data_IF_007705180861
#
_entry.id   IF_007705180861
#
_cell.length_a   1.000
_cell.length_b   1.000
_cell.length_c   1.000
_cell.angle_alpha   90.00
_cell.angle_beta   90.00
_cell.angle_gamma   90.00
#
_symmetry.space_group_name_H-M   'P 1'
#
loop_
_entity.id
_entity.type
_entity.pdbx_description
1 polymer ?
#
# COMPACT_ATOMS: atom_id res chain seq x y z
N UNK A 1 6.97 125.52 -86.10
CA UNK A 1 5.40 126.69 -86.75
C UNK A 1 5.64 128.36 -86.55
N UNK A 2 6.64 128.59 -86.94
CA UNK A 2 6.55 130.24 -86.99
C UNK A 2 7.44 130.44 -87.55
N UNK A 3 6.62 130.65 -89.18
CA UNK A 3 7.19 131.99 -90.29
C UNK A 3 6.55 132.00 -91.73
N UNK A 4 5.31 131.79 -91.70
CA UNK A 4 4.32 131.47 -92.79
C UNK A 4 3.64 132.98 -92.92
N UNK A 5 3.92 133.18 -91.82
CA UNK A 5 2.97 134.37 -92.02
C UNK A 5 3.78 136.21 -92.95
N UNK A 6 5.10 135.94 -92.95
CA UNK A 6 6.12 136.96 -93.12
C UNK A 6 5.99 137.51 -94.93
N UNK A 7 5.44 136.14 -95.80
CA UNK A 7 5.77 135.71 -97.75
C UNK A 7 4.62 136.29 -97.89
N UNK A 8 3.18 136.19 -96.70
CA UNK A 8 1.92 136.84 -97.90
C UNK A 8 2.32 138.20 -98.33
N UNK A 9 2.62 139.41 -97.41
CA UNK A 9 2.47 140.65 -97.49
C UNK A 9 3.16 141.10 -99.21
N UNK A 10 4.05 140.11 -99.05
CA UNK A 10 5.07 140.79 -100.88
C UNK A 10 4.87 140.81 -102.03
N UNK A 11 3.47 139.98 -101.81
CA UNK A 11 3.13 139.71 -103.55
C UNK A 11 1.91 141.10 -104.09
N UNK A 12 1.62 142.11 -102.85
CA UNK A 12 0.56 142.36 -103.38
C UNK A 12 1.31 144.23 -103.63
N UNK A 13 2.26 144.33 -104.02
CA UNK A 13 2.77 145.49 -104.28
C UNK A 13 3.65 145.96 -105.63
N UNK A 14 3.26 144.84 -106.36
CA UNK A 14 3.85 145.10 -107.46
C UNK A 14 2.80 145.48 -109.22
N UNK A 15 1.77 145.66 -109.04
CA UNK A 15 1.00 146.06 -109.79
C UNK A 15 0.13 147.54 -110.56
N UNK A 16 1.09 148.34 -109.94
CA UNK A 16 0.91 149.64 -110.14
C UNK A 16 1.87 150.14 -110.92
N UNK A 17 1.83 151.48 -111.74
CA UNK A 17 2.60 151.78 -112.81
C UNK A 17 3.41 151.04 -113.41
N UNK A 18 3.13 151.72 -115.35
CA UNK A 18 3.07 153.11 -116.01
C UNK A 18 2.02 152.50 -117.24
N UNK A 19 0.54 152.97 -116.53
CA UNK A 19 -0.08 153.49 -117.76
C UNK A 19 0.29 154.33 -118.73
N UNK A 20 0.65 154.67 -119.88
CA UNK A 20 1.36 155.67 -121.10
C UNK A 20 0.50 156.72 -120.76
N UNK A 21 0.48 158.02 -120.02
CA UNK A 21 0.16 159.02 -120.30
C UNK A 21 -1.06 159.24 -121.16
N UNK A 22 -2.12 159.46 -121.28
CA UNK A 22 -2.97 159.66 -122.74
C UNK A 22 -3.03 161.07 -123.25
N UNK A 23 -2.51 162.12 -122.36
CA UNK A 23 -2.20 163.70 -122.37
C UNK A 23 -0.39 163.79 -123.18
N UNK A 24 0.52 162.64 -123.33
CA UNK A 24 1.54 162.91 -123.48
C UNK A 24 1.43 162.88 -125.15
N UNK A 25 0.54 162.84 -125.96
CA UNK A 25 0.82 163.26 -127.40
C UNK A 25 0.48 165.13 -127.33
N UNK A 26 -0.49 165.00 -126.61
CA UNK A 26 -1.36 166.26 -126.94
C UNK A 26 -0.25 167.11 -126.01
N UNK A 27 0.46 167.34 -124.94
CA UNK A 27 1.53 167.88 -124.96
C UNK A 27 2.75 168.03 -125.65
N UNK A 28 3.36 166.99 -126.32
CA UNK A 28 3.88 167.40 -127.54
C UNK A 28 3.79 167.63 -128.69
N UNK A 29 2.40 167.76 -128.89
CA UNK A 29 1.75 168.53 -129.80
C UNK A 29 1.58 169.86 -129.54
N UNK A 30 1.63 170.65 -128.74
CA UNK A 30 0.91 171.80 -127.84
C UNK A 30 2.69 172.23 -127.76
N UNK A 31 4.05 171.78 -127.59
CA UNK A 31 5.29 172.57 -127.29
C UNK A 31 5.76 172.64 -128.76
N UNK A 32 5.24 171.91 -129.45
CA UNK A 32 5.61 171.94 -131.22
C UNK A 32 5.20 173.35 -131.76
N UNK A 33 3.75 173.43 -131.62
CA UNK A 33 3.03 174.30 -132.12
C UNK A 33 4.00 175.75 -132.98
N UNK A 34 4.22 176.70 -132.11
CA UNK A 34 4.92 177.58 -131.65
C UNK A 34 6.58 177.60 -132.20
N UNK A 35 7.06 176.58 -132.85
CA UNK A 35 8.10 176.32 -133.24
C UNK A 35 8.17 176.11 -134.75
N UNK A 36 9.50 177.11 -135.26
CA UNK A 36 9.98 176.48 -136.78
C UNK A 36 9.92 175.40 -136.98
N UNK A 37 9.83 174.69 -138.54
CA UNK A 37 9.44 173.51 -138.96
C UNK A 37 10.97 172.32 -138.58
N UNK A 38 12.05 173.41 -138.43
CA UNK A 38 13.10 173.24 -137.62
C UNK A 38 13.48 172.40 -136.45
N UNK A 39 12.76 173.36 -135.52
CA UNK A 39 12.55 173.20 -134.52
C UNK A 39 12.14 171.95 -133.58
N UNK A 40 11.03 171.40 -134.82
CA UNK A 40 9.66 170.76 -134.66
C UNK A 40 10.17 169.55 -134.98
N UNK A 41 11.23 169.21 -135.52
CA UNK A 41 12.12 167.77 -135.97
C UNK A 41 12.66 167.61 -135.32
N UNK A 42 13.54 169.04 -134.43
CA UNK A 42 14.93 168.50 -133.48
C UNK A 42 13.92 168.05 -132.34
N UNK A 43 12.92 168.47 -131.69
CA UNK A 43 12.31 167.95 -130.71
C UNK A 43 11.41 166.92 -130.73
N UNK A 44 11.05 166.37 -131.86
CA UNK A 44 10.46 164.58 -131.71
C UNK A 44 11.90 163.92 -131.96
N UNK A 45 13.10 164.72 -132.85
CA UNK A 45 14.18 163.50 -132.74
C UNK A 45 14.86 162.97 -131.46
N UNK A 46 15.10 164.20 -130.20
CA UNK A 46 15.26 164.05 -129.24
C UNK A 46 14.61 163.26 -128.62
N UNK A 47 13.05 163.55 -128.32
CA UNK A 47 11.72 162.26 -127.49
C UNK A 47 11.69 161.07 -127.68
N UNK A 48 12.40 160.90 -129.37
CA UNK A 48 12.38 159.30 -130.24
C UNK A 48 13.85 158.61 -129.12
N UNK A 49 14.87 159.39 -129.35
CA UNK A 49 15.88 159.16 -128.50
C UNK A 49 16.49 159.37 -127.29
N UNK A 50 15.47 160.00 -125.96
CA UNK A 50 15.01 159.55 -125.12
C UNK A 50 13.88 158.57 -124.53
N UNK A 51 12.71 158.21 -125.84
CA UNK A 51 12.14 156.67 -125.31
C UNK A 51 12.32 155.66 -125.70
N UNK A 52 13.65 155.59 -127.13
CA UNK A 52 14.43 154.34 -127.15
C UNK A 52 15.50 154.03 -126.06
N UNK A 53 15.85 154.87 -125.39
CA UNK A 53 16.82 154.92 -124.70
C UNK A 53 16.25 154.16 -122.81
N UNK A 54 14.83 155.14 -122.62
CA UNK A 54 14.15 154.62 -121.69
C UNK A 54 13.72 153.36 -121.78
N UNK A 55 13.30 152.60 -123.18
CA UNK A 55 13.07 151.25 -123.27
C UNK A 55 14.13 150.59 -123.71
N UNK A 56 15.31 150.98 -124.12
CA UNK A 56 17.09 150.28 -124.12
C UNK A 56 17.20 149.37 -122.36
N UNK A 57 17.18 150.69 -121.43
CA UNK A 57 17.26 150.73 -120.38
C UNK A 57 16.27 149.69 -119.27
N UNK A 58 15.03 149.97 -120.10
CA UNK A 58 13.93 149.23 -119.02
C UNK A 58 14.27 147.56 -119.70
N UNK A 59 14.35 147.23 -120.78
CA UNK A 59 15.11 145.92 -121.20
C UNK A 59 16.12 145.35 -120.59
N UNK A 60 17.26 146.15 -120.37
CA UNK A 60 18.38 145.85 -119.36
C UNK A 60 17.76 145.40 -117.96
N UNK A 61 17.24 146.05 -117.35
CA UNK A 61 16.81 146.28 -116.05
C UNK A 61 15.54 144.77 -115.83
N UNK A 62 15.35 144.44 -117.14
CA UNK A 62 14.29 143.64 -116.83
C UNK A 62 15.47 142.01 -117.32
N UNK A 63 16.01 142.06 -118.37
CA UNK A 63 17.09 140.86 -117.99
C UNK A 63 18.17 140.92 -116.76
N UNK A 64 18.25 141.73 -116.36
CA UNK A 64 18.91 141.80 -114.82
C UNK A 64 17.78 141.00 -113.95
N UNK A 65 16.75 141.84 -113.68
CA UNK A 65 15.70 141.21 -113.08
C UNK A 65 15.40 139.40 -113.12
N UNK A 66 15.35 139.22 -114.16
CA UNK A 66 15.26 137.76 -114.67
C UNK A 66 16.21 136.90 -114.24
N UNK A 67 17.38 137.54 -114.32
CA UNK A 67 18.29 136.58 -114.05
C UNK A 67 18.46 136.59 -112.57
N UNK A 68 18.45 137.77 -111.71
CA UNK A 68 18.30 137.74 -110.30
C UNK A 68 17.26 136.74 -109.72
N UNK A 69 16.02 136.63 -110.50
CA UNK A 69 14.83 135.49 -110.20
C UNK A 69 15.70 134.31 -110.63
N UNK A 70 15.56 134.27 -111.39
CA UNK A 70 16.89 132.30 -111.84
C UNK A 70 18.13 131.96 -110.68
N UNK A 71 18.41 133.14 -110.04
CA UNK A 71 19.29 133.07 -109.32
C UNK A 71 18.57 132.75 -107.93
N UNK A 72 17.69 133.23 -107.53
CA UNK A 72 16.87 133.21 -106.25
C UNK A 72 15.91 132.09 -106.45
N UNK A 73 15.57 131.44 -107.08
CA UNK A 73 15.35 130.04 -108.17
C UNK A 73 15.88 129.03 -107.59
N UNK A 74 17.22 129.01 -108.17
CA UNK A 74 18.57 127.97 -107.72
C UNK A 74 18.74 127.91 -106.73
N UNK A 75 18.83 129.43 -105.87
CA UNK A 75 19.24 129.20 -104.50
C UNK A 75 18.19 128.87 -103.41
N UNK A 76 16.95 128.83 -103.69
CA UNK A 76 15.70 128.24 -103.36
C UNK A 76 15.54 126.73 -103.49
N UNK A 77 16.09 126.30 -104.56
CA UNK A 77 15.98 124.94 -104.62
C UNK A 77 17.21 124.40 -104.47
N UNK A 78 18.26 124.41 -104.20
CA UNK A 78 19.27 124.12 -103.56
C UNK A 78 18.94 123.78 -101.86
N UNK A 79 18.56 125.14 -101.19
CA UNK A 79 18.17 125.32 -99.89
C UNK A 79 16.89 124.12 -99.91
N UNK A 80 15.92 124.12 -100.59
CA UNK A 80 15.06 122.91 -100.63
C UNK A 80 15.43 121.38 -100.79
N UNK A 81 16.71 121.39 -101.14
CA UNK A 81 17.40 120.01 -101.30
C UNK A 81 18.12 120.17 -100.36
N UNK A 82 19.24 120.72 -99.43
CA UNK A 82 19.17 120.45 -98.44
C UNK A 82 18.84 120.35 -97.39
N UNK A 83 17.60 121.12 -97.03
CA UNK A 83 16.43 120.69 -96.06
C UNK A 83 16.36 119.45 -96.30
N UNK A 84 15.72 118.75 -97.19
CA UNK A 84 15.55 117.69 -97.56
C UNK A 84 16.12 116.43 -97.30
N UNK A 85 17.32 117.03 -97.47
CA UNK A 85 18.83 115.61 -97.03
C UNK A 85 18.81 115.94 -95.17
N UNK A 86 18.52 117.12 -94.62
CA UNK A 86 18.79 117.16 -93.22
C UNK A 86 17.69 116.76 -92.65
N UNK A 87 16.26 116.48 -93.14
CA UNK A 87 15.30 115.95 -92.48
C UNK A 87 15.21 114.33 -92.65
N UNK A 88 16.11 113.89 -93.84
CA UNK A 88 16.11 112.44 -93.99
C UNK A 88 17.34 112.05 -92.74
N UNK A 89 18.33 112.86 -92.83
CA UNK A 89 19.41 112.51 -91.76
C UNK A 89 18.80 112.74 -90.28
N UNK A 90 18.25 113.87 -90.25
CA UNK A 90 17.06 113.69 -88.46
C UNK A 90 16.70 112.60 -88.42
N UNK A 91 15.68 112.14 -89.90
CA UNK A 91 14.73 110.88 -89.30
C UNK A 91 15.86 109.63 -89.22
N UNK A 92 16.91 109.56 -90.18
CA UNK A 92 17.95 108.28 -89.56
C UNK A 92 18.40 108.29 -88.16
N UNK A 93 18.94 109.55 -87.72
CA UNK A 93 19.58 109.28 -86.24
C UNK A 93 18.63 109.42 -85.09
N UNK A 94 17.04 109.86 -84.97
CA UNK A 94 15.91 109.70 -84.41
C UNK A 94 15.54 108.66 -84.63
N UNK A 95 15.68 107.62 -85.49
CA UNK A 95 14.95 106.05 -85.74
C UNK A 95 16.77 105.60 -84.93
N UNK A 96 18.12 105.66 -85.19
CA UNK A 96 19.22 105.12 -84.23
C UNK A 96 18.97 105.32 -82.76
N UNK A 97 18.99 106.90 -81.98
CA UNK A 97 18.58 106.67 -81.75
C UNK A 97 17.68 106.19 -80.49
N UNK A 98 16.08 105.72 -81.11
CA UNK A 98 15.08 104.73 -80.51
C UNK A 98 15.41 103.87 -80.63
N UNK A 99 16.20 103.13 -81.67
CA UNK A 99 16.83 102.06 -81.49
C UNK A 99 17.88 101.63 -80.66
N UNK A 100 19.07 102.49 -80.18
CA UNK A 100 19.90 102.36 -79.15
C UNK A 100 19.06 102.26 -77.57
N UNK A 101 18.04 103.45 -77.65
CA UNK A 101 17.09 103.20 -76.31
C UNK A 101 16.35 101.95 -75.97
N UNK A 102 16.14 101.34 -77.11
CA UNK A 102 15.21 100.39 -76.86
C UNK A 102 16.48 98.69 -76.57
N UNK A 103 17.59 98.42 -77.33
CA UNK A 103 18.59 97.86 -76.90
C UNK A 103 19.39 98.19 -75.51
N UNK A 104 19.04 99.85 -75.26
CA UNK A 104 19.85 99.99 -73.71
C UNK A 104 18.64 99.42 -72.72
N UNK A 105 17.11 99.41 -73.20
CA UNK A 105 16.14 98.85 -72.62
C UNK A 105 16.39 97.34 -71.85
N UNK A 106 16.34 96.73 -73.36
CA UNK A 106 16.78 95.17 -73.68
C UNK A 106 17.58 94.76 -72.78
N UNK A 107 19.04 95.25 -72.65
CA UNK A 107 20.32 94.80 -72.13
C UNK A 107 20.21 94.92 -70.63
N UNK A 108 19.37 96.21 -70.11
CA UNK A 108 18.77 96.22 -68.58
C UNK A 108 17.71 95.16 -68.35
N UNK A 109 16.99 94.92 -68.74
CA UNK A 109 16.17 93.78 -68.88
C UNK A 109 16.61 92.25 -68.44
N UNK A 110 17.66 91.93 -69.73
CA UNK A 110 17.99 91.27 -69.64
C UNK A 110 19.43 90.43 -68.64
N UNK A 111 19.70 91.88 -67.99
CA UNK A 111 20.96 91.83 -67.00
C UNK A 111 20.01 91.50 -65.35
N UNK A 112 18.90 92.36 -65.55
CA UNK A 112 18.35 91.65 -64.28
C UNK A 112 17.41 90.82 -64.51
N UNK A 113 17.46 90.28 -65.38
CA UNK A 113 16.53 88.69 -65.75
C UNK A 113 17.76 88.12 -65.51
N UNK A 114 19.19 87.82 -65.61
CA UNK A 114 19.92 86.94 -65.57
C UNK A 114 20.79 86.97 -64.27
N UNK A 115 20.35 88.40 -63.69
CA UNK A 115 20.77 88.28 -62.01
C UNK A 115 19.55 87.50 -61.41
N UNK A 116 18.41 87.65 -61.61
CA UNK A 116 17.76 86.37 -60.77
C UNK A 116 17.40 85.22 -61.17
N UNK A 117 18.26 84.79 -62.77
CA UNK A 117 18.01 83.38 -62.95
C UNK A 117 19.20 83.07 -61.97
N UNK A 118 20.42 83.78 -62.26
CA UNK A 118 21.92 83.18 -61.51
C UNK A 118 21.33 83.05 -59.35
N UNK A 119 20.51 84.19 -59.09
CA UNK A 119 19.88 83.71 -57.83
C UNK A 119 19.11 83.15 -57.24
N UNK A 120 18.32 82.26 -57.95
CA UNK A 120 17.67 81.18 -58.27
C UNK A 120 18.17 79.86 -58.57
N UNK A 121 18.95 80.17 -59.62
CA UNK A 121 20.55 78.68 -59.63
C UNK A 121 21.05 78.60 -57.95
N UNK A 122 21.60 79.61 -57.77
CA UNK A 122 22.16 79.94 -56.01
C UNK A 122 21.13 78.88 -54.98
N UNK A 123 19.63 79.21 -54.99
CA UNK A 123 18.83 79.12 -54.15
C UNK A 123 18.50 77.62 -54.49
N UNK A 124 18.29 77.31 -55.30
CA UNK A 124 18.08 75.83 -55.94
C UNK A 124 19.42 74.68 -55.22
N UNK A 125 20.70 75.42 -55.77
CA UNK A 125 21.92 74.59 -55.23
C UNK A 125 22.08 74.85 -54.07
N UNK A 126 21.24 75.57 -53.23
CA UNK A 126 21.78 75.87 -51.46
C UNK A 126 20.93 75.15 -51.11
N UNK A 127 19.41 74.79 -51.54
CA UNK A 127 18.11 73.55 -51.05
C UNK A 127 18.76 72.47 -51.00
N UNK A 128 18.68 72.21 -52.45
CA UNK A 128 19.66 70.89 -52.80
C UNK A 128 20.80 70.20 -51.68
N UNK A 129 21.70 71.45 -51.45
CA UNK A 129 22.47 71.12 -49.96
C UNK A 129 21.81 70.75 -49.22
N UNK A 130 21.02 71.64 -48.63
CA UNK A 130 20.10 71.21 -47.19
C UNK A 130 19.71 70.15 -47.16
N UNK A 131 18.86 69.68 -48.45
CA UNK A 131 18.31 68.46 -48.27
C UNK A 131 18.86 67.15 -48.67
N UNK A 132 19.64 67.21 -48.75
CA UNK A 132 20.90 66.24 -48.63
C UNK A 132 21.25 66.14 -47.35
N UNK A 133 21.94 67.16 -47.00
CA UNK A 133 22.24 66.99 -45.39
C UNK A 133 21.06 66.69 -44.77
N UNK A 134 19.94 67.08 -44.28
CA UNK A 134 18.66 66.71 -43.81
C UNK A 134 18.78 65.20 -44.42
N UNK A 135 18.70 64.71 -45.47
CA UNK A 135 18.36 63.12 -45.44
C UNK A 135 19.81 62.42 -45.05
N UNK A 136 20.96 63.06 -45.02
CA UNK A 136 21.89 62.57 -44.20
C UNK A 136 21.67 62.24 -42.92
N UNK A 137 21.52 63.25 -42.44
CA UNK A 137 21.67 63.14 -40.82
C UNK A 137 20.60 62.11 -40.42
N UNK A 138 19.33 62.02 -40.97
CA UNK A 138 18.26 61.72 -41.07
C UNK A 138 18.44 60.12 -41.01
N UNK A 139 19.12 59.75 -42.10
CA UNK A 139 19.88 58.35 -42.11
C UNK A 139 20.75 57.81 -40.86
N UNK A 140 21.95 58.74 -40.88
CA UNK A 140 22.31 58.57 -39.17
C UNK A 140 21.07 58.35 -37.88
N UNK A 141 20.76 59.15 -37.99
CA UNK A 141 19.71 58.79 -37.13
C UNK A 141 18.58 57.87 -36.97
N UNK A 142 18.22 57.48 -38.30
CA UNK A 142 17.93 56.07 -38.07
C UNK A 142 18.35 54.69 -37.93
N UNK A 143 19.63 55.19 -38.62
CA UNK A 143 20.45 53.62 -37.86
C UNK A 143 21.09 53.58 -36.80
N UNK A 144 21.26 55.21 -35.97
CA UNK A 144 20.87 55.19 -34.26
C UNK A 144 20.18 54.39 -33.43
N UNK A 145 18.55 54.24 -34.16
CA UNK A 145 17.63 54.41 -33.70
C UNK A 145 17.72 52.45 -34.04
N UNK A 146 17.73 51.99 -34.98
CA UNK A 146 18.15 51.38 -35.45
C UNK A 146 18.83 50.10 -34.35
N UNK A 147 20.33 50.63 -34.00
CA UNK A 147 21.14 50.15 -33.23
C UNK A 147 21.12 50.43 -31.82
N UNK A 148 19.92 51.34 -31.44
CA UNK A 148 19.70 51.48 -29.89
C UNK A 148 18.50 50.15 -30.20
N UNK A 149 17.83 50.31 -30.57
CA UNK A 149 16.32 48.70 -30.95
C UNK A 149 16.90 47.78 -30.94
N UNK A 150 18.44 47.12 -31.47
CA UNK A 150 18.87 45.88 -31.71
C UNK A 150 19.41 45.80 -30.17
N UNK A 151 19.90 47.07 -29.45
CA UNK A 151 20.61 46.51 -28.31
C UNK A 151 19.40 46.65 -27.22
N UNK A 152 18.38 47.16 -27.11
CA UNK A 152 17.06 47.08 -26.43
C UNK A 152 16.69 45.35 -26.34
N UNK A 153 16.58 45.16 -27.44
CA UNK A 153 16.08 43.21 -27.73
C UNK A 153 17.46 42.48 -26.66
N UNK A 154 18.42 42.88 -27.96
CA UNK A 154 19.30 41.98 -27.09
C UNK A 154 19.58 41.92 -25.20
N UNK A 155 19.10 43.04 -24.84
CA UNK A 155 19.36 43.42 -23.34
C UNK A 155 18.05 42.51 -23.00
N UNK A 156 16.76 42.87 -23.41
CA UNK A 156 15.26 41.82 -23.10
C UNK A 156 16.00 40.61 -23.07
N UNK A 157 16.55 40.13 -24.21
CA UNK A 157 16.48 38.41 -24.45
C UNK A 157 17.66 37.81 -23.64
N UNK A 158 18.89 38.81 -23.09
CA UNK A 158 19.88 38.31 -21.82
C UNK A 158 19.19 38.26 -20.75
N UNK A 159 17.84 38.94 -20.39
CA UNK A 159 17.15 39.42 -19.11
C UNK A 159 16.31 37.90 -18.90
N UNK A 160 15.71 37.70 -20.67
CA UNK A 160 14.45 36.38 -20.45
C UNK A 160 15.40 35.43 -20.11
N UNK A 161 16.34 34.93 -20.67
CA UNK A 161 17.49 34.17 -20.14
C UNK A 161 17.70 33.87 -19.10
N UNK A 162 18.21 34.78 -18.43
CA UNK A 162 18.56 34.99 -17.04
C UNK A 162 17.46 34.38 -16.15
N UNK A 163 16.40 35.01 -16.34
CA UNK A 163 14.79 34.43 -15.65
C UNK A 163 14.75 33.12 -15.85
N UNK A 164 14.78 32.38 -16.96
CA UNK A 164 14.61 31.30 -17.24
C UNK A 164 15.48 30.63 -16.28
N UNK A 165 17.35 30.74 -16.68
CA UNK A 165 18.03 29.88 -15.63
C UNK A 165 17.55 30.08 -14.10
N UNK A 166 17.20 31.63 -13.70
CA UNK A 166 16.96 31.17 -12.27
C UNK A 166 16.01 30.50 -11.93
N UNK A 167 15.03 29.90 -13.03
CA UNK A 167 13.43 29.42 -12.73
C UNK A 167 14.23 27.92 -12.71
N UNK A 168 14.81 27.32 -13.55
CA UNK A 168 15.50 26.17 -13.33
C UNK A 168 16.55 26.03 -12.51
N UNK A 169 17.01 27.21 -11.78
CA UNK A 169 18.15 26.99 -10.60
C UNK A 169 16.94 26.59 -9.36
N UNK A 170 15.83 27.31 -9.79
CA UNK A 170 14.75 27.04 -8.32
C UNK A 170 14.32 25.56 -8.30
N UNK A 171 14.00 24.96 -9.46
CA UNK A 171 13.31 23.85 -9.52
C UNK A 171 14.24 22.85 -9.48
N UNK A 172 15.79 22.56 -9.72
CA UNK A 172 16.19 22.09 -9.50
C UNK A 172 16.75 21.84 -7.85
N UNK A 173 16.81 23.00 -7.36
CA UNK A 173 16.84 23.21 -5.52
C UNK A 173 15.51 22.85 -5.00
N UNK A 174 14.71 22.61 -5.85
CA UNK A 174 12.75 22.24 -5.37
C UNK A 174 13.10 20.50 -5.33
N UNK A 175 13.78 19.79 -6.45
CA UNK A 175 13.78 18.67 -6.66
C UNK A 175 14.63 17.64 -5.67
N UNK A 176 15.51 18.80 -5.66
CA UNK A 176 16.93 18.41 -4.42
C UNK A 176 16.26 17.85 -3.15
N UNK A 177 15.21 18.95 -2.94
CA UNK A 177 14.78 19.04 -1.42
C UNK A 177 13.98 17.70 -1.58
N UNK A 178 13.19 17.73 -2.49
CA UNK A 178 11.55 16.78 -2.83
C UNK A 178 12.48 15.35 -2.60
N UNK A 179 13.86 14.97 -3.29
CA UNK A 179 14.58 13.90 -3.28
C UNK A 179 15.13 13.34 -1.98
N UNK A 180 15.73 14.53 -1.44
CA UNK A 180 16.22 14.29 0.36
C UNK A 180 15.04 13.99 1.12
N UNK A 181 13.64 14.42 1.12
CA UNK A 181 12.40 14.30 1.62
C UNK A 181 12.40 12.75 1.25
N UNK A 182 11.95 12.31 0.53
CA UNK A 182 12.03 11.14 0.17
C UNK A 182 12.82 10.01 0.60
N UNK A 183 14.27 10.20 0.72
CA UNK A 183 15.13 9.21 1.06
C UNK A 183 14.92 9.29 2.46
N UNK A 184 14.89 10.42 3.24
CA UNK A 184 14.48 10.46 4.50
C UNK A 184 13.28 9.58 4.61
N UNK A 185 11.74 9.60 4.14
CA UNK A 185 10.63 8.82 4.03
C UNK A 185 11.15 7.79 4.22
N UNK A 186 11.64 7.08 3.09
CA UNK A 186 12.01 5.50 2.73
C UNK A 186 13.19 4.93 4.25
N UNK A 187 14.16 5.70 4.67
CA UNK A 187 15.25 5.30 5.70
C UNK A 187 14.07 5.02 6.68
N UNK A 188 13.32 6.43 7.02
CA UNK A 188 12.06 6.16 8.04
C UNK A 188 10.92 4.85 8.60
N UNK A 189 10.62 4.76 7.23
CA UNK A 189 10.19 3.18 6.54
C UNK A 189 10.64 2.09 6.68
N UNK A 190 11.86 2.30 6.33
CA UNK A 190 13.05 1.13 6.45
C UNK A 190 13.34 0.28 7.86
N UNK A 191 13.55 1.65 8.76
CA UNK A 191 13.72 1.54 10.35
C UNK A 191 12.51 1.18 11.07
N UNK A 192 11.75 1.48 10.79
CA UNK A 192 10.11 0.95 11.41
C UNK A 192 10.22 -0.59 11.01
N UNK A 193 9.89 -0.99 9.46
CA UNK A 193 9.72 -2.16 9.53
C UNK A 193 11.36 -3.36 10.34
N UNK A 194 12.34 -2.58 10.00
CA UNK A 194 13.11 -3.89 10.88
C UNK A 194 13.03 -3.47 12.19
N UNK A 195 12.32 -2.37 12.79
CA UNK A 195 12.11 -2.59 14.53
C UNK A 195 10.67 -3.49 14.22
N UNK A 196 9.95 -3.50 13.79
CA UNK A 196 8.43 -4.34 13.90
C UNK A 196 9.26 -6.02 13.42
N UNK A 197 9.79 -5.93 12.87
CA UNK A 197 10.58 -7.70 11.97
C UNK A 197 11.67 -7.74 13.92
N UNK A 198 12.10 -7.02 14.48
CA UNK A 198 12.89 -7.46 15.30
C UNK A 198 12.32 -7.79 16.84
N UNK A 199 11.14 -6.52 16.87
CA UNK A 199 9.90 -7.01 17.92
C UNK A 199 9.11 -8.16 17.78
N UNK A 200 8.89 -8.74 16.54
CA UNK A 200 8.29 -10.15 15.82
C UNK A 200 8.91 -11.19 16.50
N UNK A 201 10.15 -10.99 16.46
CA UNK A 201 10.97 -12.04 16.43
C UNK A 201 11.26 -12.68 17.39
N UNK A 202 11.45 -11.37 18.37
CA UNK A 202 11.37 -11.33 20.02
C UNK A 202 10.44 -12.23 20.21
N UNK A 203 9.12 -11.67 20.28
CA UNK A 203 7.97 -12.12 20.62
C UNK A 203 7.88 -13.44 20.25
N UNK A 204 8.39 -14.29 19.03
CA UNK A 204 8.26 -15.51 18.71
C UNK A 204 9.12 -16.39 19.80
N UNK A 205 10.74 -16.05 19.93
CA UNK A 205 11.76 -16.64 20.74
C UNK A 205 10.92 -16.91 22.17
N UNK A 206 10.08 -15.82 22.41
CA UNK A 206 9.77 -15.55 24.27
C UNK A 206 8.32 -16.66 24.18
N UNK A 207 7.37 -16.73 22.65
CA UNK A 207 6.72 -17.81 22.48
C UNK A 207 7.02 -18.87 22.77
N UNK A 208 7.96 -19.30 21.90
CA UNK A 208 8.54 -20.77 21.97
C UNK A 208 9.52 -20.81 22.61
N UNK A 209 9.60 -20.53 23.73
CA UNK A 209 10.93 -20.37 25.23
C UNK A 209 9.44 -20.88 26.19
N UNK A 210 8.23 -20.30 26.33
CA UNK A 210 7.33 -20.69 27.02
C UNK A 210 6.60 -21.67 26.68
N UNK A 211 6.44 -21.97 25.57
CA UNK A 211 5.53 -23.60 24.51
C UNK A 211 6.95 -24.66 25.64
N UNK A 212 8.41 -24.34 25.27
CA UNK A 212 9.09 -25.78 26.02
C UNK A 212 8.95 -25.77 27.18
N UNK A 213 8.46 -24.67 28.13
CA UNK A 213 8.77 -24.83 29.28
C UNK A 213 7.50 -25.40 29.97
N UNK A 214 6.10 -25.08 29.26
CA UNK A 214 5.05 -25.99 29.19
C UNK A 214 4.80 -27.06 28.92
N UNK A 215 5.49 -27.46 27.90
CA UNK A 215 5.99 -28.81 27.32
C UNK A 215 6.90 -29.57 28.33
N UNK A 216 8.04 -29.17 29.04
CA UNK A 216 8.50 -29.71 30.18
C UNK A 216 7.52 -30.07 31.07
N UNK A 217 7.05 -29.02 31.69
CA UNK A 217 6.19 -29.06 32.81
C UNK A 217 5.06 -30.56 32.22
N UNK A 218 4.54 -30.16 31.92
CA UNK A 218 3.39 -31.33 31.35
C UNK A 218 4.21 -33.10 31.03
N UNK A 219 5.30 -33.32 30.65
CA UNK A 219 5.78 -34.30 30.48
C UNK A 219 6.14 -34.61 31.90
N UNK A 220 6.75 -33.75 33.01
CA UNK A 220 7.05 -34.05 34.27
C UNK A 220 5.56 -34.52 35.24
N UNK A 221 4.52 -33.97 34.73
CA UNK A 221 2.71 -34.32 35.49
C UNK A 221 3.11 -35.71 35.27
N UNK A 222 3.15 -35.81 34.14
CA UNK A 222 2.29 -37.14 33.14
C UNK A 222 3.19 -38.05 33.43
N UNK A 223 4.64 -37.90 33.62
CA UNK A 223 5.55 -38.67 34.73
C UNK A 223 5.39 -39.27 36.14
N UNK A 224 5.32 -37.84 36.78
CA UNK A 224 4.71 -38.24 38.26
C UNK A 224 2.89 -39.18 38.24
N UNK A 225 2.22 -38.75 37.17
CA UNK A 225 0.81 -39.53 37.36
C UNK A 225 1.26 -41.17 37.37
N UNK A 226 2.18 -41.45 36.08
CA UNK A 226 2.54 -42.24 36.41
C UNK A 226 2.75 -43.47 36.98
N UNK A 227 3.94 -42.54 38.31
CA UNK A 227 4.64 -43.39 39.12
C UNK A 227 3.61 -43.58 40.50
N UNK A 228 2.62 -42.55 40.28
CA UNK A 228 1.56 -42.48 41.85
C UNK A 228 0.46 -43.60 41.00
N UNK A 229 -0.01 -44.22 39.72
CA UNK A 229 -0.81 -44.59 39.12
C UNK A 229 -0.07 -45.87 39.47
N UNK A 230 1.33 -46.26 39.53
CA UNK A 230 2.01 -47.64 39.99
C UNK A 230 2.12 -48.05 40.98
N UNK A 231 2.08 -46.71 41.79
CA UNK A 231 2.10 -47.31 43.40
C UNK A 231 1.05 -47.41 43.79
N UNK A 232 -0.61 -46.92 43.07
CA UNK A 232 -1.66 -46.84 43.74
C UNK A 232 -1.78 -48.51 43.58
N UNK A 233 -1.57 -48.97 42.33
CA UNK A 233 -1.21 -50.51 41.72
C UNK A 233 -0.72 -51.40 42.96
N UNK A 234 0.48 -51.19 43.43
CA UNK A 234 1.05 -51.90 44.48
C UNK A 234 0.94 -51.55 45.38
N UNK A 235 0.05 -50.91 46.01
CA UNK A 235 -1.18 -50.73 47.14
C UNK A 235 -2.18 -51.66 46.86
N UNK A 236 -2.86 -51.42 45.96
CA UNK A 236 -4.38 -52.61 45.79
C UNK A 236 -3.93 -54.33 45.78
N UNK A 237 -2.64 -54.34 45.13
CA UNK A 237 -1.90 -55.59 45.57
C UNK A 237 -1.71 -56.42 46.95
N UNK A 238 -0.94 -55.37 47.63
CA UNK A 238 -0.89 -55.66 48.78
C UNK A 238 -2.08 -55.32 49.89
N UNK A 239 -3.31 -54.70 49.22
CA UNK A 239 -4.09 -55.03 49.99
C UNK A 239 -4.81 -56.06 49.78
N UNK A 240 -4.95 -56.60 48.54
CA UNK A 240 -5.68 -58.20 48.01
C UNK A 240 -4.39 -59.09 48.99
N UNK A 241 -3.65 -58.61 48.77
CA UNK A 241 -3.00 -59.89 49.57
C UNK A 241 -2.83 -60.12 51.23
N UNK A 242 -3.21 -58.87 51.48
CA UNK A 242 -3.62 -58.85 53.02
C UNK A 242 -4.90 -60.19 52.74
N UNK A 243 -6.11 -59.33 52.24
CA UNK A 243 -7.52 -59.66 51.84
C UNK A 243 -7.23 -60.98 52.42
N UNK A 244 -6.29 -61.90 51.24
CA UNK A 244 -6.30 -63.30 50.61
C UNK A 244 -5.67 -63.82 52.34
N UNK A 245 -4.70 -63.02 53.27
CA UNK A 245 -4.03 -63.84 53.96
C UNK A 245 -5.61 -63.99 55.28
N UNK A 246 -6.29 -63.12 55.40
CA UNK A 246 -7.23 -62.83 56.16
C UNK A 246 -8.17 -63.31 56.30
N UNK A 247 -8.69 -63.90 54.72
CA UNK A 247 -9.74 -65.23 54.37
C UNK A 247 -8.67 -66.16 54.44
N UNK A 248 -7.69 -66.12 54.32
CA UNK A 248 -6.88 -67.80 55.09
C UNK A 248 -7.11 -68.17 56.43
N UNK A 249 -6.89 -66.75 57.11
CA UNK A 249 -6.73 -66.90 58.59
C UNK A 249 -8.35 -67.17 59.27
N UNK A 250 -9.32 -66.49 58.62
CA UNK A 250 -10.60 -66.94 59.11
C UNK A 250 -11.19 -67.99 58.51
N UNK A 251 -10.80 -68.69 57.19
CA UNK A 251 -10.90 -70.28 57.19
C UNK A 251 -10.43 -71.20 57.95
N UNK A 252 -9.06 -70.98 58.40
CA UNK A 252 -8.24 -71.47 59.55
C UNK A 252 -8.86 -71.54 60.91
N UNK A 253 -9.17 -70.40 61.45
CA UNK A 253 -10.10 -70.17 62.70
C UNK A 253 -11.21 -70.94 62.71
N UNK A 254 -12.02 -71.15 61.50
CA UNK A 254 -13.79 -71.91 61.28
C UNK A 254 -13.45 -72.79 61.42
N UNK A 255 -11.97 -73.73 60.73
CA UNK A 255 -11.71 -75.15 60.60
C UNK A 255 -11.19 -75.53 62.50
N UNK A 256 -10.70 -74.37 63.03
CA UNK A 256 -10.06 -74.78 64.34
C UNK A 256 -11.43 -74.59 65.33
N UNK A 257 -12.47 -73.83 64.92
CA UNK A 257 -13.60 -74.02 65.95
C UNK A 257 -14.64 -74.76 65.78
N UNK A 258 -14.53 -75.31 64.23
CA UNK A 258 -15.06 -76.78 64.02
C UNK A 258 -14.25 -78.03 64.77
N UNK A 259 -12.79 -78.14 64.78
CA UNK A 259 -12.53 -79.37 66.03
C UNK A 259 -12.59 -79.18 67.03
N UNK A 260 -12.34 -77.54 67.90
CA UNK A 260 -13.31 -77.69 69.11
C UNK A 260 -14.20 -77.96 69.44
N UNK A 261 -15.76 -77.63 68.32
CA UNK A 261 -17.00 -78.18 68.62
C UNK A 261 -17.22 -79.36 68.55
N UNK A 262 -16.20 -80.18 67.88
CA UNK A 262 -15.81 -81.95 67.78
C UNK A 262 -15.84 -82.25 68.97
N UNK A 263 -14.47 -81.72 69.71
CA UNK A 263 -13.72 -82.03 70.63
C UNK A 263 -14.69 -82.06 71.74
N UNK A 264 -15.73 -81.13 72.39
CA UNK A 264 -17.04 -80.65 73.03
C UNK A 264 -17.71 -81.77 73.01
N UNK A 265 -18.50 -81.92 71.71
CA UNK A 265 -18.71 -83.04 71.37
C UNK A 265 -18.64 -84.22 72.12
N UNK A 266 -17.08 -85.05 72.01
CA UNK A 266 -16.76 -86.23 71.79
C UNK A 266 -16.63 -86.27 73.48
N UNK A 267 -16.17 -84.97 73.85
CA UNK A 267 -16.26 -84.99 75.51
C UNK A 267 -17.17 -85.63 76.51
N UNK A 268 -18.80 -84.66 75.72
CA UNK A 268 -19.54 -84.46 76.38
C UNK A 268 -20.01 -86.24 75.93
N UNK A 269 -19.50 -87.01 74.89
CA UNK A 269 -19.91 -88.35 75.11
C UNK A 269 -19.42 -89.24 76.02
N UNK A 270 -18.00 -88.72 75.73
CA UNK A 270 -17.12 -89.71 76.70
C UNK A 270 -17.11 -89.21 78.18
N UNK A 271 -17.92 -88.03 78.70
CA UNK A 271 -18.45 -87.97 79.66
C UNK A 271 -19.87 -88.67 79.96
N UNK A 272 -20.77 -88.69 79.06
CA UNK A 272 -22.00 -89.82 78.99
C UNK A 272 -21.75 -91.13 79.36
N UNK A 273 -20.57 -91.08 78.43
CA UNK A 273 -20.32 -93.00 78.63
C UNK A 273 -19.74 -93.29 80.14
N UNK A 274 -19.09 -92.51 80.50
CA UNK A 274 -18.23 -92.64 81.81
C UNK A 274 -19.69 -92.42 82.88
N UNK A 275 -20.23 -91.79 82.74
CA UNK A 275 -21.35 -91.73 83.77
C UNK A 275 -22.04 -92.75 83.40
N UNK A 276 -22.41 -93.47 82.75
CA UNK A 276 -23.10 -95.11 82.22
C UNK A 276 -22.39 -95.97 82.82
N UNK A 277 -21.13 -95.87 82.29
CA UNK A 277 -20.35 -97.29 82.79
C UNK A 277 -20.27 -96.71 84.62
N UNK A 278 -20.54 -95.57 85.30
CA UNK A 278 -20.11 -95.21 86.95
C UNK A 278 -21.95 -96.02 87.44
N UNK A 279 -22.93 -95.72 85.97
CA UNK A 279 -24.26 -96.40 86.94
C UNK A 279 -24.22 -98.15 86.83
N UNK A 280 -23.15 -98.44 85.89
CA UNK A 280 -23.60 -100.09 85.69
C UNK A 280 -22.33 -100.75 86.61
N UNK A 281 -21.23 -100.10 86.71
CA UNK A 281 -20.45 -100.51 87.87
C UNK A 281 -21.20 -100.56 89.23
N UNK A 282 -22.47 -99.50 89.71
CA UNK A 282 -22.97 -98.93 90.95
C UNK A 282 -23.98 -100.18 91.01
N UNK A 283 -24.79 -100.91 89.79
CA UNK A 283 -25.27 -101.68 89.31
C UNK A 283 -24.96 -103.15 89.75
N UNK A 284 -24.22 -103.43 89.10
CA UNK A 284 -22.93 -104.64 89.59
C UNK A 284 -22.66 -104.84 90.97
N UNK A 285 -22.06 -103.63 91.81
CA UNK A 285 -22.10 -103.50 93.41
C UNK A 285 -23.27 -103.69 94.28
N UNK A 286 -24.50 -103.18 93.55
CA UNK A 286 -25.72 -103.29 94.20
C UNK A 286 -26.21 -105.20 94.05
N UNK A 287 -25.97 -105.52 93.04
CA UNK A 287 -26.22 -106.93 92.46
C UNK A 287 -25.22 -108.00 93.65
N UNK A 288 -23.89 -107.31 93.38
CA UNK A 288 -22.81 -107.91 94.25
C UNK A 288 -23.02 -108.42 95.59
N UNK A 289 -23.32 -106.89 96.53
CA UNK A 289 -24.34 -107.04 97.54
C UNK A 289 -25.31 -107.51 97.55
N UNK A 290 -25.74 -107.52 96.74
CA UNK A 290 -27.28 -108.49 97.03
C UNK A 290 -27.19 -109.80 97.29
N UNK A 291 -25.94 -110.55 95.88
CA UNK A 291 -25.82 -111.83 96.44
C UNK A 291 -24.63 -112.26 97.60
N UNK A 292 -24.26 -111.27 97.99
CA UNK A 292 -23.59 -111.45 99.73
C UNK A 292 -24.78 -111.65 100.35
N UNK A 293 -25.88 -110.87 100.29
CA UNK A 293 -26.87 -110.49 101.25
C UNK A 293 -27.37 -111.92 101.34
N UNK A 294 -27.55 -112.58 100.28
CA UNK A 294 -28.55 -114.06 99.95
C UNK A 294 -27.75 -115.07 100.37
N UNK A 295 -26.01 -115.11 100.22
CA UNK A 295 -25.23 -116.11 100.80
C UNK A 295 -25.36 -115.78 102.36
N UNK A 296 -25.21 -114.92 102.95
CA UNK A 296 -25.62 -114.33 104.13
C UNK A 296 -26.93 -115.04 104.59
N UNK A 297 -28.00 -115.01 104.31
CA UNK A 297 -28.71 -115.56 104.26
C UNK A 297 -29.33 -117.06 104.50
N UNK A 298 -28.26 -117.68 103.32
CA UNK A 298 -28.26 -119.10 102.76
C UNK A 298 -27.20 -119.90 104.39
N UNK A 299 -26.39 -118.96 104.44
CA UNK A 299 -25.88 -119.38 106.06
C UNK A 299 -26.30 -119.64 106.90
N UNK A 300 -27.06 -118.36 107.05
CA UNK A 300 -27.96 -118.77 108.42
C UNK A 300 -28.61 -119.54 108.56
N UNK A 301 -29.51 -119.93 107.05
CA UNK A 301 -30.58 -121.01 107.45
C UNK A 301 -29.96 -122.58 107.55
N UNK A 302 -28.45 -122.82 106.73
CA UNK A 302 -27.55 -123.88 106.54
C UNK A 302 -27.13 -123.89 108.37
N UNK A 303 -26.79 -122.99 109.02
CA UNK A 303 -26.55 -122.85 110.32
C UNK A 303 -28.14 -123.30 111.49
N UNK A 304 -28.92 -122.86 110.93
CA UNK A 304 -30.22 -123.47 111.46
C UNK A 304 -30.53 -124.84 111.27
N UNK A 305 -30.26 -125.07 110.09
CA UNK A 305 -30.31 -126.71 109.73
C UNK A 305 -29.74 -127.45 110.56
N UNK A 306 -28.31 -127.32 110.80
CA UNK A 306 -27.24 -127.85 111.53
C UNK A 306 -27.37 -127.93 112.99
N UNK A 307 -28.26 -126.83 113.35
CA UNK A 307 -28.70 -126.99 114.78
C UNK A 307 -29.89 -127.76 114.50
N UNK A 308 -31.07 -128.02 114.03
CA UNK A 308 -31.82 -128.94 114.32
C UNK A 308 -31.03 -130.21 113.74
N UNK A 309 -30.30 -130.46 113.12
CA UNK A 309 -29.65 -132.14 112.82
C UNK A 309 -28.93 -132.41 114.29
N UNK A 310 -27.97 -131.69 114.67
CA UNK A 310 -27.50 -131.71 116.03
C UNK A 310 -28.64 -132.22 117.05
N UNK A 311 -29.63 -131.40 117.16
CA UNK A 311 -30.76 -131.60 118.25
C UNK A 311 -31.01 -133.13 117.95
N UNK A 312 -31.89 -133.39 116.65
CA UNK A 312 -32.48 -134.54 115.83
C UNK A 312 -31.22 -135.90 116.91
N UNK A 313 -30.05 -135.56 116.30
CA UNK A 313 -29.13 -136.72 116.74
C UNK A 313 -29.55 -136.51 118.40
N UNK A 314 -29.43 -135.74 118.63
CA UNK A 314 -29.50 -136.06 120.49
C UNK A 314 -30.60 -137.03 120.88
N UNK A 315 -31.98 -136.59 120.30
CA UNK A 315 -32.94 -137.26 120.18
C UNK A 315 -32.91 -138.59 119.57
N UNK A 316 -32.43 -139.10 118.80
CA UNK A 316 -31.97 -140.22 118.46
C UNK A 316 -30.82 -141.58 119.36
N UNK A 317 -29.81 -140.68 119.80
CA UNK A 317 -29.05 -141.43 120.73
C UNK A 317 -29.66 -141.37 122.38
N UNK A 318 -30.34 -140.87 122.51
CA UNK A 318 -31.64 -140.99 123.78
C UNK A 318 -32.19 -141.74 123.86
N UNK A 319 -33.44 -142.21 122.30
CA UNK A 319 -34.22 -143.58 121.84
C UNK A 319 -33.34 -144.77 121.98
N UNK A 320 -31.95 -144.57 121.22
CA UNK A 320 -31.36 -145.60 121.40
C UNK A 320 -30.35 -146.02 122.33
N UNK A 321 -30.74 -145.59 123.33
CA UNK A 321 -30.41 -146.02 125.04
C UNK A 321 -31.27 -146.78 125.40
N UNK A 322 -32.86 -146.15 125.25
CA UNK A 322 -33.87 -146.70 125.37
C UNK A 322 -34.47 -148.43 124.94
N UNK A 323 -34.31 -148.21 123.87
CA UNK A 323 -34.39 -149.75 123.14
C UNK A 323 -33.75 -150.06 123.49
N UNK A 324 -32.33 -150.30 123.77
CA UNK A 324 -30.90 -150.99 124.14
C UNK A 324 -31.41 -151.41 126.02
N UNK A 325 -32.17 -150.67 126.68
CA UNK A 325 -32.89 -150.89 127.97
C UNK A 325 -33.63 -151.70 127.91
N UNK A 326 -34.78 -151.56 126.75
CA UNK A 326 -36.07 -152.64 126.80
C UNK A 326 -35.76 -153.66 126.24
N UNK A 327 -34.53 -154.06 125.56
CA UNK A 327 -34.02 -155.07 124.88
C UNK A 327 -33.45 -156.31 125.90
N UNK A 328 -32.93 -155.32 126.87
CA UNK A 328 -31.94 -156.04 127.99
C UNK A 328 -33.25 -156.41 128.99
N UNK A 329 -33.98 -156.00 129.35
CA UNK A 329 -35.39 -156.80 130.02
C UNK A 329 -35.78 -157.17 129.36
N UNK A 330 -36.18 -157.55 127.86
CA UNK A 330 -36.92 -158.53 126.79
C UNK A 330 -36.14 -159.87 127.00
N UNK A 331 -34.74 -159.92 127.21
CA UNK A 331 -33.99 -161.30 127.04
C UNK A 331 -33.69 -161.43 128.19
N UNK A 332 -33.84 -161.14 129.07
CA UNK A 332 -34.13 -161.25 130.64
C UNK A 332 -35.27 -162.23 131.18
N UNK A 333 -36.65 -161.74 130.60
CA UNK A 333 -37.68 -162.17 130.18
C UNK A 333 -38.21 -163.71 129.38
N UNK A 334 -37.16 -163.66 128.52
CA UNK A 334 -36.73 -164.92 127.43
C UNK A 334 -36.47 -165.61 128.16
N UNK A 335 -35.25 -165.87 129.50
CA UNK A 335 -34.56 -166.70 130.00
C UNK A 335 -35.64 -167.43 131.12
N UNK A 336 -36.27 -166.31 131.45
CA UNK A 336 -37.20 -166.89 132.90
C UNK A 336 -38.99 -167.81 132.22
N UNK A 337 -38.93 -167.53 130.89
CA UNK A 337 -40.09 -168.33 130.24
C UNK A 337 -39.57 -169.79 129.94
N UNK A 338 -38.11 -169.82 129.73
CA UNK A 338 -37.63 -171.12 129.49
C UNK A 338 -37.96 -172.41 130.43
N UNK A 339 -38.22 -172.18 131.99
CA UNK A 339 -38.43 -172.90 132.93
C UNK A 339 -39.40 -173.36 133.63
N UNK A 340 -40.94 -172.72 132.67
CA UNK A 340 -42.08 -173.49 132.99
C UNK A 340 -43.04 -174.28 131.54
N UNK A 341 -42.12 -175.16 130.73
CA UNK A 341 -42.25 -176.13 130.21
C UNK A 341 -43.70 -175.98 129.16
N UNK A 342 -43.75 -174.38 128.80
CA UNK A 342 -45.00 -174.52 127.53
C UNK A 342 -43.99 -173.73 126.32
N UNK A 343 -44.57 -174.34 125.25
CA UNK A 343 -43.60 -175.06 124.18
C UNK A 343 -44.12 -173.17 123.43
N UNK A 344 -42.80 -173.01 122.91
CA UNK A 344 -42.99 -171.86 122.02
C UNK A 344 -43.18 -172.24 120.72
N UNK A 345 -42.83 -170.78 119.92
CA UNK A 345 -42.68 -170.66 118.07
C UNK A 345 -44.63 -171.41 117.39
N UNK A 346 -44.69 -170.51 116.65
CA UNK A 346 -44.28 -169.93 115.61
C UNK A 346 -45.34 -169.24 114.67
N UNK A 347 -45.56 -168.28 113.40
CA UNK A 347 -45.00 -167.01 113.32
C UNK A 347 -45.79 -166.81 112.14
N UNK A 348 -46.11 -165.57 111.15
CA UNK A 348 -45.45 -165.19 110.42
C UNK A 348 -45.97 -163.96 108.97
N UNK A 349 -45.16 -163.62 108.31
CA UNK A 349 -45.34 -162.64 107.53
C UNK A 349 -45.39 -161.18 108.14
N UNK A 350 -44.30 -160.04 107.74
CA UNK A 350 -43.68 -160.02 106.39
C UNK A 350 -44.87 -159.36 105.17
N UNK A 351 -44.48 -157.98 104.55
CA UNK A 351 -43.79 -157.74 103.45
C UNK A 351 -43.09 -156.52 103.56
N UNK A 352 -41.60 -156.03 103.59
CA UNK A 352 -41.14 -156.01 101.87
C UNK A 352 -41.45 -154.27 101.53
N UNK A 353 -40.39 -153.46 101.10
CA UNK A 353 -39.70 -152.79 100.24
C UNK A 353 -39.55 -152.00 99.47
N UNK A 354 -38.86 -151.43 98.72
CA UNK A 354 -38.89 -150.26 97.59
C UNK A 354 -38.00 -149.40 97.32
N UNK A 355 -37.12 -149.45 98.05
CA UNK A 355 -35.61 -148.39 97.40
C UNK A 355 -35.48 -148.87 95.89
N UNK A 356 -36.08 -147.72 95.19
CA UNK A 356 -35.23 -147.59 93.40
C UNK A 356 -34.59 -147.04 93.27
N UNK A 357 -32.82 -146.68 92.73
CA UNK A 357 -32.59 -146.18 92.02
C UNK A 357 -32.37 -146.19 90.51
N UNK A 358 -32.29 -145.03 89.96
CA UNK A 358 -32.22 -145.10 88.51
C UNK A 358 -32.80 -143.43 87.50
N UNK A 359 -31.35 -142.91 87.76
CA UNK A 359 -30.30 -142.74 86.58
C UNK A 359 -31.26 -142.22 84.85
N UNK A 360 -30.94 -140.97 84.92
CA UNK A 360 -30.15 -140.52 83.29
C UNK A 360 -31.57 -141.25 82.20
N UNK A 361 -31.92 -139.99 81.54
CA UNK A 361 -31.25 -139.98 80.17
C UNK A 361 -31.94 -138.69 79.40
N UNK A 362 -30.78 -137.39 79.07
CA UNK A 362 -31.11 -136.90 77.90
C UNK A 362 -32.22 -136.11 77.72
N UNK A 363 -32.19 -134.78 77.15
CA UNK A 363 -32.26 -134.24 76.39
C UNK A 363 -32.98 -135.03 74.64
N UNK A 364 -33.45 -134.11 73.94
CA UNK A 364 -32.83 -132.76 73.22
C UNK A 364 -33.56 -131.94 72.81
N UNK A 365 -33.20 -131.00 72.86
CA UNK A 365 -33.31 -129.83 71.62
C UNK A 365 -34.64 -129.44 70.76
N UNK A 366 -34.74 -128.21 70.07
CA UNK A 366 -33.58 -127.29 69.45
C UNK A 366 -34.49 -125.90 69.30
N UNK A 367 -33.66 -125.41 68.78
CA UNK A 367 -33.60 -124.14 67.68
C UNK A 367 -34.79 -123.47 67.05
N UNK A 368 -35.26 -122.39 67.08
CA UNK A 368 -35.72 -121.67 66.01
C UNK A 368 -35.63 -120.16 66.15
N UNK A 369 -34.99 -119.21 66.30
CA UNK A 369 -34.55 -118.60 65.40
C UNK A 369 -35.95 -117.92 64.35
N UNK A 370 -36.71 -116.75 63.97
CA UNK A 370 -36.49 -116.08 63.21
C UNK A 370 -37.22 -114.59 63.19
N UNK A 371 -36.39 -113.53 63.45
CA UNK A 371 -36.90 -112.74 62.01
C UNK A 371 -37.64 -111.87 62.54
N UNK A 372 -37.28 -110.38 62.44
CA UNK A 372 -38.44 -109.51 61.87
C UNK A 372 -37.76 -107.95 62.50
N UNK A 373 -36.88 -107.93 61.62
CA UNK A 373 -36.35 -106.30 61.63
C UNK A 373 -37.76 -105.48 60.51
N UNK A 374 -38.00 -104.28 61.07
CA UNK A 374 -39.01 -103.58 60.30
C UNK A 374 -38.99 -102.45 61.23
N UNK A 375 -38.70 -100.90 60.17
CA UNK A 375 -39.33 -99.96 60.16
C UNK A 375 -38.88 -98.99 61.59
N UNK A 376 -38.29 -97.79 61.15
CA UNK A 376 -38.88 -96.76 59.62
C UNK A 376 -37.52 -95.64 59.68
N UNK A 377 -37.41 -95.56 58.45
CA UNK A 377 -36.97 -94.16 57.80
C UNK A 377 -38.23 -93.42 57.39
N UNK A 378 -38.59 -92.36 57.85
CA UNK A 378 -39.05 -91.83 57.15
C UNK A 378 -39.01 -90.47 57.10
N UNK A 379 -39.08 -89.17 56.42
CA UNK A 379 -39.53 -87.71 56.04
C UNK A 379 -38.16 -86.85 56.00
N UNK A 380 -37.74 -86.55 55.20
CA UNK A 380 -37.50 -85.82 54.39
C UNK A 380 -38.69 -85.52 53.71
N UNK A 381 -38.80 -83.78 53.61
CA UNK A 381 -39.81 -82.93 52.51
C UNK A 381 -41.48 -82.49 53.07
N UNK A 382 -40.71 -81.42 53.27
CA UNK A 382 -41.91 -80.51 53.51
C UNK A 382 -41.20 -78.88 52.74
N UNK A 383 -41.72 -78.68 51.55
CA UNK A 383 -42.37 -77.52 51.18
C UNK A 383 -41.20 -76.42 51.16
N UNK A 384 -41.24 -75.35 50.36
CA UNK A 384 -42.58 -75.18 49.18
C UNK A 384 -42.33 -73.66 49.00
N UNK A 385 -42.39 -73.35 47.78
CA UNK A 385 -42.41 -72.19 47.93
C UNK A 385 -41.58 -70.96 47.98
N UNK A 386 -40.71 -69.57 46.71
CA UNK A 386 -41.52 -69.59 45.88
C UNK A 386 -40.65 -68.21 45.69
N UNK A 387 -40.30 -67.37 44.36
CA UNK A 387 -40.33 -66.16 44.50
C UNK A 387 -39.16 -65.30 44.69
N UNK A 388 -38.84 -64.82 43.57
CA UNK A 388 -38.19 -63.17 43.43
C UNK A 388 -36.69 -62.90 43.49
N UNK A 389 -36.26 -62.84 42.29
CA UNK A 389 -35.09 -61.79 41.88
C UNK A 389 -33.71 -61.91 41.90
N UNK A 390 -33.18 -61.37 40.84
CA UNK A 390 -32.06 -60.39 40.97
C UNK A 390 -30.72 -61.31 41.09
N UNK A 391 -29.81 -61.41 39.52
CA UNK A 391 -28.37 -60.46 39.52
C UNK A 391 -27.17 -60.97 39.39
N UNK A 392 -26.82 -62.05 38.46
CA UNK A 392 -25.67 -61.80 38.22
C UNK A 392 -25.57 -61.34 36.56
N UNK A 393 -24.52 -59.93 36.23
CA UNK A 393 -23.91 -59.73 35.36
C UNK A 393 -24.53 -59.09 34.37
N UNK A 394 -23.94 -58.11 33.62
CA UNK A 394 -23.01 -57.06 33.81
C UNK A 394 -23.69 -55.88 33.38
N UNK A 395 -23.82 -55.07 33.64
CA UNK A 395 -23.79 -53.52 32.79
C UNK A 395 -24.12 -52.68 34.54
N UNK A 396 -23.41 -50.89 34.46
CA UNK A 396 -23.09 -49.99 34.84
C UNK A 396 -21.56 -49.87 35.56
N UNK A 397 -21.25 -48.51 35.34
CA UNK A 397 -21.65 -46.94 35.44
C UNK A 397 -20.27 -46.60 34.50
N UNK A 398 -20.44 -46.19 33.59
CA UNK A 398 -21.23 -44.44 33.20
C UNK A 398 -20.46 -43.70 33.86
N UNK A 399 -19.88 -42.61 33.63
CA UNK A 399 -20.53 -40.96 32.73
C UNK A 399 -19.68 -40.52 32.16
N UNK A 400 -19.83 -39.71 30.97
CA UNK A 400 -20.00 -38.33 30.60
C UNK A 400 -19.05 -37.48 30.70
N UNK A 401 -18.87 -36.62 29.68
CA UNK A 401 -19.40 -36.09 29.51
C UNK A 401 -18.65 -35.17 28.02
N UNK A 402 -19.17 -33.95 27.28
CA UNK A 402 -20.38 -33.82 26.44
C UNK A 402 -19.38 -32.65 25.12
N UNK A 403 -20.36 -31.98 24.29
CA UNK A 403 -20.24 -30.77 23.63
C UNK A 403 -20.26 -30.95 22.10
N UNK A 404 -20.68 -30.89 21.29
CA UNK A 404 -21.70 -29.67 20.59
C UNK A 404 -20.72 -28.95 19.05
N UNK A 405 -21.19 -29.37 18.22
CA UNK A 405 -21.70 -28.60 16.73
C UNK A 405 -21.19 -26.94 16.83
N UNK A 406 -20.71 -26.74 15.60
CA UNK A 406 -21.14 -25.98 14.19
C UNK A 406 -20.55 -26.32 13.05
N UNK A 407 -21.47 -25.72 12.38
CA UNK A 407 -21.48 -26.31 10.37
C UNK A 407 -21.32 -24.88 9.90
N UNK A 408 -20.85 -24.86 8.45
CA UNK A 408 -21.76 -24.34 7.56
C UNK A 408 -20.10 -23.13 6.76
N UNK A 409 -19.90 -23.45 5.61
CA UNK A 409 -20.04 -23.02 4.77
C UNK A 409 -19.28 -21.64 4.44
N UNK A 410 -18.49 -21.41 3.14
CA UNK A 410 -17.98 -20.73 2.09
C UNK A 410 -16.86 -21.14 1.45
N UNK A 411 -16.50 -21.20 0.16
CA UNK A 411 -16.29 -20.87 -1.74
C UNK A 411 -15.42 -19.93 -1.92
N UNK A 412 -14.65 -20.73 -2.70
CA UNK A 412 -14.42 -19.60 -3.84
C UNK A 412 -12.40 -19.80 -4.29
N UNK A 413 -12.11 -20.45 -5.27
CA UNK A 413 -10.73 -20.29 -6.16
C UNK A 413 -9.55 -19.75 -5.66
N UNK A 414 -8.80 -20.68 -6.27
CA UNK A 414 -7.38 -20.55 -7.57
C UNK A 414 -5.97 -19.29 -6.79
N UNK A 415 -4.90 -20.18 -7.20
CA UNK A 415 -4.12 -20.07 -8.40
C UNK A 415 -3.01 -20.06 -7.81
N UNK A 416 -1.73 -20.60 -8.06
CA UNK A 416 -0.24 -21.01 -8.86
C UNK A 416 0.52 -20.33 -8.10
N UNK A 417 1.56 -20.46 -7.94
CA UNK A 417 2.44 -21.27 -8.27
C UNK A 417 3.98 -21.51 -7.28
N UNK A 418 4.54 -22.53 -7.20
CA UNK A 418 6.23 -22.59 -6.39
C UNK A 418 6.55 -23.78 -7.16
N UNK A 419 7.32 -24.04 -7.79
CA UNK A 419 8.50 -24.69 -7.89
C UNK A 419 9.60 -24.27 -8.94
N UNK A 420 10.63 -23.82 -8.74
CA UNK A 420 12.17 -23.93 -8.42
C UNK A 420 12.61 -25.24 -9.36
N UNK A 421 13.97 -24.41 -10.30
CA UNK A 421 14.88 -25.33 -10.70
C UNK A 421 16.10 -24.22 -10.88
N UNK A 422 16.99 -23.86 -9.73
CA UNK A 422 18.14 -24.51 -9.95
C UNK A 422 19.37 -24.59 -10.98
N UNK A 423 20.40 -23.71 -10.92
CA UNK A 423 21.61 -23.97 -11.32
C UNK A 423 22.78 -22.97 -11.54
N UNK A 424 23.23 -21.96 -10.14
CA UNK A 424 24.62 -22.63 -10.21
C UNK A 424 25.59 -22.32 -11.21
N UNK A 425 26.72 -20.79 -11.02
CA UNK A 425 27.64 -21.35 -11.18
C UNK A 425 28.51 -19.76 -11.05
N UNK A 426 29.35 -19.45 -10.22
CA UNK A 426 30.64 -18.49 -10.66
C UNK A 426 30.73 -16.96 -10.78
N UNK A 427 31.42 -16.44 -9.71
CA UNK A 427 32.12 -14.77 -9.87
C UNK A 427 33.47 -15.25 -10.77
N UNK A 428 34.29 -14.09 -10.71
CA UNK A 428 34.03 -12.41 -10.36
C UNK A 428 34.84 -11.84 -11.78
N UNK A 429 34.91 -10.07 -11.60
CA UNK A 429 35.25 -9.70 -11.96
C UNK A 429 35.97 -9.13 -13.87
N UNK A 430 35.56 -7.57 -13.88
CA UNK A 430 36.69 -7.10 -14.11
C UNK A 430 35.89 -5.47 -15.14
N UNK A 431 36.62 -4.66 -14.85
CA UNK A 431 36.43 -3.14 -15.31
C UNK A 431 36.45 -3.36 -16.84
N UNK A 432 35.06 -2.41 -17.88
CA UNK A 432 35.58 -2.11 -19.26
C UNK A 432 35.27 -0.93 -19.32
N UNK A 433 35.56 0.08 -19.69
CA UNK A 433 35.76 1.72 -20.12
C UNK A 433 35.80 1.30 -21.78
N UNK A 434 34.88 1.93 -22.35
CA UNK A 434 35.27 2.20 -24.10
C UNK A 434 33.87 2.86 -23.96
N UNK A 435 34.43 3.88 -24.75
CA UNK A 435 33.71 5.01 -25.31
C UNK A 435 33.01 4.63 -27.01
N UNK A 436 31.86 5.54 -27.27
CA UNK A 436 31.60 6.03 -28.48
C UNK A 436 31.50 5.10 -29.49
N UNK A 437 30.15 4.89 -30.19
CA UNK A 437 30.01 5.83 -31.79
C UNK A 437 28.38 5.76 -31.59
N UNK A 438 27.88 7.31 -31.74
CA UNK A 438 26.91 7.10 -32.61
C UNK A 438 26.97 8.37 -33.93
N UNK A 439 26.29 8.20 -34.84
CA UNK A 439 26.50 8.69 -36.26
C UNK A 439 26.29 10.08 -36.41
N UNK A 440 26.93 10.74 -37.36
CA UNK A 440 26.84 11.89 -37.99
C UNK A 440 27.54 12.73 -38.90
N UNK A 441 28.02 12.17 -40.24
CA UNK A 441 27.43 12.87 -41.12
C UNK A 441 27.09 14.51 -41.34
N UNK A 442 28.51 15.54 -41.72
CA UNK A 442 28.46 16.04 -43.02
C UNK A 442 29.98 16.78 -43.41
N UNK A 443 30.20 16.25 -44.26
CA UNK A 443 31.14 17.13 -45.73
C UNK A 443 31.26 18.43 -44.95
N UNK A 444 32.53 18.81 -45.34
CA UNK A 444 33.26 19.58 -46.29
C UNK A 444 32.72 21.22 -46.97
N UNK A 445 33.73 22.16 -46.78
CA UNK A 445 34.36 22.46 -47.66
C UNK A 445 35.23 23.30 -46.75
N UNK A 446 37.07 23.22 -46.96
CA UNK A 446 37.87 23.83 -47.67
C UNK A 446 37.89 25.28 -46.99
N UNK A 447 39.55 25.42 -46.69
CA UNK A 447 40.47 26.32 -47.81
C UNK A 447 41.01 27.62 -46.97
N UNK A 448 41.61 27.86 -46.15
CA UNK A 448 42.96 28.60 -46.29
C UNK A 448 43.95 29.32 -45.26
N UNK A 449 44.87 28.61 -45.13
CA UNK A 449 46.44 28.73 -44.59
C UNK A 449 46.94 30.36 -44.44
N UNK A 450 47.94 30.78 -43.83
CA UNK A 450 48.40 31.23 -42.15
C UNK A 450 48.80 32.50 -42.12
N UNK A 451 50.14 32.73 -41.17
CA UNK A 451 50.02 33.67 -39.94
C UNK A 451 50.31 34.98 -40.46
N UNK A 452 50.58 35.84 -39.28
CA UNK A 452 51.29 37.07 -38.62
C UNK A 452 52.06 37.30 -37.60
N UNK A 453 53.01 37.06 -37.55
CA UNK A 453 53.86 37.59 -36.36
C UNK A 453 53.73 39.00 -36.07
N UNK A 454 53.45 40.00 -34.82
CA UNK A 454 53.74 40.99 -34.26
C UNK A 454 54.18 41.00 -32.78
N UNK A 455 55.12 40.61 -32.00
CA UNK A 455 55.98 41.20 -30.71
C UNK A 455 55.73 41.90 -30.27
N UNK A 456 56.06 42.19 -29.33
CA UNK A 456 56.59 43.26 -27.96
C UNK A 456 55.81 44.43 -27.48
N UNK A 457 55.52 44.44 -26.15
CA UNK A 457 56.50 45.22 -25.65
C UNK A 457 55.34 45.31 -23.89
N UNK A 458 56.08 44.80 -22.99
CA UNK A 458 57.12 45.99 -21.65
C UNK A 458 56.32 46.82 -21.09
N UNK A 459 56.45 47.43 -19.94
CA UNK A 459 56.35 48.38 -19.21
C UNK A 459 55.21 48.96 -18.36
N UNK A 460 55.49 47.92 -16.86
CA UNK A 460 55.73 49.21 -15.85
C UNK A 460 54.89 50.11 -14.90
N UNK A 461 55.30 50.27 -13.78
CA UNK A 461 55.32 50.81 -12.88
C UNK A 461 53.79 50.97 -12.20
N UNK A 462 53.31 50.98 -10.67
CA UNK A 462 53.95 51.16 -9.43
C UNK A 462 52.81 51.11 -8.25
N UNK A 463 53.40 50.87 -7.14
CA UNK A 463 53.22 50.88 -5.94
C UNK A 463 51.77 51.62 -5.24
N UNK A 464 51.71 51.24 -4.05
CA UNK A 464 51.32 52.44 -2.59
C UNK A 464 49.33 51.71 -2.73
N UNK A 465 49.10 50.57 -1.92
CA UNK A 465 49.00 50.39 -0.34
C UNK A 465 48.58 49.46 0.12
#
# INVERSE_FOLDING_TARGET
MADSTTLINKKRKHDKYRRRDPNSIENIRKTTEAMNTEEKLNFISERYVELYHEAREMFVSLQEREKQLQLAQKDRNKDHTELTKLTLAKGQLENLCRELQKQNKLIKEENVARIKEEEDRRREVANTFTERLTALTNLITESKDKSNKFKEENQSMTDKLTELYKQYQQRENHLETVTKQLELQKKLAETQAKKVEIEHEAERQTFLAQRKALEVQLEQYEREIVLLQEKNRSLEAQVDLYKSEYSNFETTMTKSNKVFDTFKQEMSKMSKQLHLLESERNDLQKRWQSSVNSLIVLSEQHMSLANEQTSLEKKLTTLQKLCRQLQEERTTYLKQLKDNNIEPLVPISQTQDGEKTEQNTDEPKKMQDSSKRVQEINKIEKKGGENIANLENNVSSIDLNSDTVIDAKEEITSSSSSSNTNSELNKPVSQVSTDLKCSSSKTDVSNGSPPSTVLTDLEKNESSK
#
